data_IF_721406976435
#
_entry.id   IF_721406976435
#
_cell.length_a   1.000
_cell.length_b   1.000
_cell.length_c   1.000
_cell.angle_alpha   90.00
_cell.angle_beta   90.00
_cell.angle_gamma   90.00
#
_symmetry.space_group_name_H-M   'P 1'
#
loop_
_entity.id
_entity.type
_entity.pdbx_description
1 polymer ?
#
# COMPACT_ATOMS: atom_id res chain seq x y z
N UNK A 1 24.98 -8.02 -18.74
CA UNK A 1 24.02 -8.62 -18.93
C UNK A 1 22.91 -7.80 -17.61
N UNK A 2 21.82 -8.01 -18.64
CA UNK A 2 20.45 -7.45 -17.98
C UNK A 2 19.30 -7.70 -17.62
N UNK A 3 18.54 -7.78 -16.77
CA UNK A 3 17.55 -8.71 -16.54
C UNK A 3 16.76 -8.96 -17.96
N UNK A 4 15.83 -9.81 -18.02
CA UNK A 4 14.82 -9.83 -19.20
C UNK A 4 13.17 -9.13 -18.83
N UNK A 5 13.48 -8.92 -17.83
CA UNK A 5 12.18 -7.93 -17.22
C UNK A 5 12.36 -7.53 -15.81
N UNK A 6 12.10 -5.97 -15.42
CA UNK A 6 12.14 -5.57 -13.95
C UNK A 6 10.36 -5.23 -13.57
N UNK A 7 10.43 -5.16 -12.34
CA UNK A 7 8.77 -4.75 -11.23
C UNK A 7 9.08 -3.78 -10.97
N UNK A 8 8.42 -3.25 -10.97
CA UNK A 8 8.40 -1.55 -10.29
C UNK A 8 7.52 -1.95 -9.34
N UNK A 9 8.10 -1.63 -8.16
CA UNK A 9 6.90 -1.56 -6.81
C UNK A 9 7.29 -0.34 -6.58
N UNK A 10 5.78 0.26 -6.31
CA UNK A 10 5.66 1.79 -5.65
C UNK A 10 5.27 1.83 -4.18
N UNK A 11 6.50 2.40 -3.20
CA UNK A 11 6.03 2.21 -2.08
C UNK A 11 5.84 3.57 -1.46
N UNK A 12 5.81 4.82 -2.05
CA UNK A 12 5.44 6.00 -1.74
C UNK A 12 3.78 6.17 -1.24
N UNK A 13 2.72 5.31 -1.26
CA UNK A 13 1.59 5.79 -0.29
C UNK A 13 1.66 5.09 0.93
N UNK A 14 3.01 4.66 0.95
CA UNK A 14 3.13 3.55 2.08
C UNK A 14 3.94 3.88 3.70
N UNK A 15 5.46 3.54 2.55
CA UNK A 15 6.69 4.78 2.88
C UNK A 15 7.03 5.82 3.25
N UNK A 16 6.45 6.68 1.82
CA UNK A 16 6.18 8.20 1.68
C UNK A 16 5.72 8.75 2.88
N UNK A 17 4.30 8.28 2.97
CA UNK A 17 3.36 9.20 3.82
C UNK A 17 4.13 8.74 5.23
N UNK A 18 4.38 7.89 5.75
CA UNK A 18 5.16 7.50 6.91
C UNK A 18 6.25 8.67 7.42
N UNK A 19 6.80 9.23 6.32
CA UNK A 19 8.14 9.81 6.47
C UNK A 19 7.37 11.58 6.60
N UNK A 20 6.10 11.78 6.30
CA UNK A 20 5.94 13.13 6.11
C UNK A 20 4.97 13.57 7.76
N UNK A 21 5.94 14.53 8.74
CA UNK A 21 5.29 15.04 9.73
C UNK A 21 3.63 15.33 9.77
N UNK A 22 3.17 16.12 8.51
CA UNK A 22 2.24 16.65 8.48
C UNK A 22 0.46 15.46 7.96
N UNK A 23 -0.26 15.64 8.78
CA UNK A 23 -1.41 14.60 8.58
C UNK A 23 -1.94 15.13 6.94
N UNK A 24 -2.05 13.99 6.28
CA UNK A 24 -2.42 13.78 5.18
C UNK A 24 -3.43 13.35 4.92
N UNK A 25 -4.86 14.24 4.07
CA UNK A 25 -6.03 13.89 4.29
C UNK A 25 -6.46 12.79 3.17
N UNK A 26 -6.71 11.48 4.00
CA UNK A 26 -7.62 10.66 3.25
C UNK A 26 -7.71 10.68 1.68
N UNK A 27 -8.86 11.30 1.53
CA UNK A 27 -9.04 11.75 0.11
C UNK A 27 -7.64 12.21 -0.89
N UNK A 28 -6.49 13.19 -0.43
CA UNK A 28 -5.78 13.21 -1.01
C UNK A 28 -4.60 11.73 -1.20
N UNK A 29 -4.40 11.13 -0.16
CA UNK A 29 -4.03 9.97 -0.31
C UNK A 29 -4.52 9.12 -1.30
N UNK A 30 -5.81 8.58 -1.53
CA UNK A 30 -6.58 8.37 -2.45
C UNK A 30 -6.56 8.71 -3.93
N UNK A 31 -6.63 9.95 -3.88
CA UNK A 31 -6.25 11.03 -5.17
C UNK A 31 -4.85 10.49 -5.58
N UNK A 32 -4.07 10.27 -5.08
CA UNK A 32 -2.71 9.72 -4.75
C UNK A 32 -2.63 8.49 -5.93
N UNK A 33 -2.67 7.54 -5.09
CA UNK A 33 -2.63 6.07 -5.31
C UNK A 33 -3.92 6.14 -6.42
N UNK A 34 -5.00 6.75 -6.98
CA UNK A 34 -5.65 6.46 -8.19
C UNK A 34 -4.73 7.19 -9.51
N UNK A 35 -3.88 8.17 -9.36
CA UNK A 35 -3.20 8.72 -10.02
C UNK A 35 -1.89 7.53 -10.75
N UNK A 36 -1.19 6.66 -9.29
CA UNK A 36 -0.46 6.02 -9.79
C UNK A 36 -0.46 4.60 -10.32
N UNK A 37 -1.94 4.43 -9.86
CA UNK A 37 -2.59 3.17 -10.89
C UNK A 37 -3.08 3.74 -11.97
N UNK A 38 -2.83 4.67 -12.51
CA UNK A 38 -2.87 5.54 -13.86
C UNK A 38 -1.75 5.18 -15.20
N UNK A 39 -0.69 5.24 -13.99
CA UNK A 39 1.08 4.90 -14.84
C UNK A 39 1.16 3.57 -15.73
N UNK A 40 0.63 2.68 -15.37
CA UNK A 40 1.30 1.29 -15.64
C UNK A 40 1.58 0.50 -14.48
N UNK A 41 2.29 1.52 -13.55
CA UNK A 41 3.01 0.84 -12.70
C UNK A 41 2.03 -0.59 -12.33
N UNK A 42 3.07 -1.88 -12.22
CA UNK A 42 2.47 -3.22 -11.92
C UNK A 42 2.61 -3.62 -10.42
N UNK A 43 2.49 -2.68 -9.31
CA UNK A 43 2.61 -3.14 -7.78
C UNK A 43 2.77 -1.61 -7.23
N UNK A 44 1.70 -1.35 -6.40
CA UNK A 44 1.73 -0.05 -5.36
C UNK A 44 1.40 -1.00 -3.89
N UNK A 45 2.06 -0.58 -3.12
CA UNK A 45 1.55 -0.34 -1.56
C UNK A 45 1.32 0.55 -0.96
N UNK A 46 -0.13 0.37 -1.02
CA UNK A 46 -0.84 1.35 -0.59
C UNK A 46 -0.69 1.85 1.33
N UNK A 47 -1.10 1.44 2.13
CA UNK A 47 -0.78 1.19 3.02
C UNK A 47 -0.38 0.12 4.28
N UNK A 48 -0.31 -0.14 5.83
CA UNK A 48 -0.33 -0.96 6.22
C UNK A 48 -0.89 -1.00 8.00
N UNK A 49 -1.77 -1.92 8.26
CA UNK A 49 -2.30 -1.91 9.26
C UNK A 49 -2.01 -2.39 10.89
N UNK A 50 -0.79 -1.08 10.85
CA UNK A 50 -0.27 -1.03 12.18
C UNK A 50 -0.82 -0.35 13.11
N UNK A 51 -0.44 -0.27 14.54
CA UNK A 51 -1.21 0.21 15.65
C UNK A 51 -1.01 1.52 15.41
N UNK A 52 -1.89 2.60 15.63
CA UNK A 52 -2.28 4.17 14.81
C UNK A 52 -1.32 4.83 16.04
N UNK A 53 -1.12 4.45 17.45
CA UNK A 53 0.03 4.94 17.98
C UNK A 53 1.26 5.13 17.56
N UNK A 54 1.83 3.85 16.57
CA UNK A 54 3.05 3.46 16.11
C UNK A 54 3.43 4.44 15.07
N UNK A 55 2.63 4.82 14.23
CA UNK A 55 2.27 5.26 13.32
C UNK A 55 0.93 5.96 12.30
N UNK A 56 1.05 7.57 13.23
CA UNK A 56 -0.04 8.26 13.63
C UNK A 56 -0.87 8.50 11.76
N UNK A 57 -0.16 8.21 10.58
CA UNK A 57 -0.71 8.79 9.33
C UNK A 57 -1.00 7.33 8.53
N UNK A 58 -1.26 6.47 9.36
CA UNK A 58 -1.87 5.00 8.59
C UNK A 58 -2.71 4.66 9.82
N UNK A 59 -3.49 5.75 9.95
CA UNK A 59 -4.21 5.51 10.72
C UNK A 59 -5.81 4.85 10.18
N UNK A 60 -5.82 6.14 8.69
CA UNK A 60 -7.14 5.74 8.30
C UNK A 60 -7.00 4.56 6.86
N UNK A 61 -6.26 3.95 7.34
CA UNK A 61 -6.00 2.46 6.47
C UNK A 61 -7.05 1.59 6.11
N UNK A 62 -8.53 1.70 6.64
CA UNK A 62 -9.28 0.87 5.95
C UNK A 62 -10.26 2.01 4.73
N UNK A 63 -10.45 3.13 5.31
CA UNK A 63 -11.00 4.23 4.63
C UNK A 63 -10.20 4.31 3.23
N UNK A 64 -8.86 4.59 3.06
CA UNK A 64 -8.03 4.37 1.93
C UNK A 64 -8.16 3.41 0.96
N UNK A 65 -8.28 1.62 1.42
CA UNK A 65 -8.66 0.72 0.94
C UNK A 65 -10.03 0.98 0.40
N UNK A 66 -11.21 1.15 1.49
CA UNK A 66 -12.08 1.28 0.87
C UNK A 66 -12.60 2.12 -0.35
N UNK A 67 -11.83 3.36 -0.64
CA UNK A 67 -12.00 4.03 -1.20
C UNK A 67 -10.75 3.97 -2.86
N UNK A 68 -10.50 2.81 -3.09
CA UNK A 68 -9.66 2.47 -4.37
C UNK A 68 -10.13 0.97 -4.24
N UNK A 69 -11.39 0.19 -3.79
CA UNK A 69 -11.61 -0.27 -3.98
C UNK A 69 -11.68 -1.43 -5.58
N UNK A 70 -13.15 -0.47 -6.13
CA UNK A 70 -13.21 -0.26 -7.63
C UNK A 70 -12.10 -0.44 -8.49
N UNK A 71 -10.48 0.02 -8.19
CA UNK A 71 -9.33 -0.21 -9.35
C UNK A 71 -9.21 -2.01 -9.44
N UNK A 72 -10.32 -2.62 -9.66
CA UNK A 72 -10.34 -4.28 -10.02
C UNK A 72 -9.76 -4.24 -11.14
N UNK A 73 -8.79 -3.68 -12.00
CA UNK A 73 -7.98 -4.21 -13.08
C UNK A 73 -6.51 -4.02 -12.64
N UNK A 74 -6.41 -3.08 -11.51
CA UNK A 74 -4.98 -2.93 -10.88
C UNK A 74 -4.77 -4.28 -10.22
N UNK A 75 -5.71 -4.96 -9.08
CA UNK A 75 -5.82 -5.99 -8.79
C UNK A 75 -5.85 -7.11 -9.38
N UNK A 76 -5.99 -7.56 -10.37
CA UNK A 76 -5.34 -8.70 -11.76
C UNK A 76 -4.22 -8.50 -11.80
N UNK A 77 -3.44 -7.39 -11.94
CA UNK A 77 -2.14 -7.30 -12.17
C UNK A 77 -0.71 -7.58 -11.71
N UNK A 78 -1.58 -6.89 -9.99
CA UNK A 78 -0.37 -6.69 -8.65
C UNK A 78 -0.67 -7.89 -7.80
N UNK A 79 -0.06 -8.77 -7.35
CA UNK A 79 -0.64 -9.69 -6.39
C UNK A 79 -0.18 -8.53 -5.27
N UNK A 80 0.23 -7.51 -4.93
CA UNK A 80 0.39 -6.82 -3.58
C UNK A 80 -1.10 -6.00 -3.43
N UNK A 81 -2.27 -6.81 -3.35
CA UNK A 81 -3.21 -6.89 -2.13
C UNK A 81 -3.25 -7.75 -1.62
N UNK A 82 -2.15 -8.06 -0.82
CA UNK A 82 -2.15 -9.45 0.21
C UNK A 82 -1.84 -8.97 1.43
N UNK A 83 -1.51 -7.69 2.03
CA UNK A 83 -1.67 -7.36 3.51
C UNK A 83 -2.86 -6.59 4.37
N UNK A 84 -3.89 -7.14 3.69
CA UNK A 84 -4.82 -6.58 4.51
C UNK A 84 -6.82 -7.50 4.06
N UNK A 85 -6.83 -7.69 2.77
CA UNK A 85 -8.07 -7.97 2.56
C UNK A 85 -8.92 -9.53 2.38
N UNK A 86 -8.05 -9.69 3.75
CA UNK A 86 -8.16 -11.44 3.71
C UNK A 86 -8.02 -12.46 5.05
N UNK A 87 -7.26 -11.47 6.22
CA UNK A 87 -6.91 -12.06 7.79
C UNK A 87 -7.70 -11.73 8.74
N UNK A 88 -8.22 -12.54 9.56
CA UNK A 88 -9.48 -12.25 10.70
C UNK A 88 -8.50 -12.31 12.20
N UNK A 89 -8.78 -11.43 13.00
CA UNK A 89 -7.75 -10.60 14.14
C UNK A 89 -6.95 -12.29 14.62
N UNK A 90 -5.50 -12.45 15.15
CA UNK A 90 -5.20 -13.55 15.90
C UNK A 90 -4.43 -14.34 14.77
N UNK A 91 -3.17 -14.53 14.46
CA UNK A 91 -2.61 -15.60 14.73
C UNK A 91 -1.02 -14.80 13.75
N UNK A 92 -0.09 -14.66 15.23
CA UNK A 92 1.42 -14.71 14.75
C UNK A 92 2.15 -14.42 13.38
N UNK A 93 2.53 -13.07 13.87
CA UNK A 93 3.67 -12.49 13.00
C UNK A 93 5.07 -12.97 12.90
N UNK A 94 5.28 -13.89 11.93
CA UNK A 94 6.58 -13.84 11.06
C UNK A 94 7.14 -12.79 10.34
N UNK A 95 7.93 -12.01 10.54
CA UNK A 95 8.59 -11.10 10.39
C UNK A 95 9.83 -12.13 8.71
N UNK A 96 9.16 -11.96 8.02
CA UNK A 96 10.10 -11.97 6.54
C UNK A 96 10.72 -10.74 6.17
N UNK A 97 11.26 -9.87 6.91
CA UNK A 97 12.16 -8.99 6.48
C UNK A 97 13.20 -9.93 5.74
N UNK A 98 12.80 -10.09 4.41
CA UNK A 98 13.63 -10.27 3.33
C UNK A 98 14.87 -9.21 2.53
N UNK A 99 15.12 -8.10 2.84
CA UNK A 99 15.94 -7.24 2.64
C UNK A 99 17.50 -7.25 3.40
N UNK A 100 17.96 -9.07 3.50
CA UNK A 100 19.44 -9.04 3.88
C UNK A 100 19.94 -10.55 3.27
#
# INVERSE_FOLDING_TARGET
>A
MFPARVIICEVAPRDGFQSEDQWIPTEQKIKIIRALANTGVQSIEVTSFVHPKAIPQLKDAEEVVKGIEDLTDFRKKSPILKECAGRSPMSRWEMNFGWL
#
